data_IF_980187209588
#
_entry.id   IF_980187209588
#
_cell.length_a   1.000
_cell.length_b   1.000
_cell.length_c   1.000
_cell.angle_alpha   90.00
_cell.angle_beta   90.00
_cell.angle_gamma   90.00
#
_symmetry.space_group_name_H-M   'P 1'
#
loop_
_entity.id
_entity.type
_entity.pdbx_description
1 polymer ?
#
# COMPACT_ATOMS: atom_id res chain seq x y z
N UNK A 1 -21.43 -12.18 -21.10
CA UNK A 1 -20.46 -13.78 -21.02
C UNK A 1 -18.92 -12.84 -20.04
N UNK A 2 -19.29 -14.11 -19.12
CA UNK A 2 -17.75 -13.81 -17.85
C UNK A 2 -17.05 -14.43 -18.79
N UNK A 3 -15.85 -13.80 -18.68
CA UNK A 3 -14.74 -13.40 -19.21
C UNK A 3 -13.56 -14.02 -17.89
N UNK A 4 -14.10 -15.31 -17.80
CA UNK A 4 -12.75 -16.09 -16.49
C UNK A 4 -11.57 -16.19 -17.60
N UNK A 5 -10.45 -15.88 -16.92
CA UNK A 5 -9.08 -15.88 -17.50
C UNK A 5 -9.12 -17.74 -17.61
N UNK A 6 -9.12 -18.29 -19.24
CA UNK A 6 -9.04 -19.79 -19.05
C UNK A 6 -7.59 -19.72 -19.18
N UNK A 7 -7.53 -21.24 -18.34
CA UNK A 7 -6.18 -22.24 -17.94
C UNK A 7 -5.98 -21.85 -16.52
N UNK A 8 -6.27 -21.16 -15.66
CA UNK A 8 -6.02 -21.04 -14.20
C UNK A 8 -6.86 -22.18 -13.52
N UNK A 9 -6.41 -22.79 -12.24
CA UNK A 9 -6.57 -23.85 -11.22
C UNK A 9 -8.24 -23.19 -10.80
N UNK A 10 -8.99 -24.11 -10.21
CA UNK A 10 -10.25 -23.51 -9.32
C UNK A 10 -9.52 -22.77 -8.19
N UNK A 11 -9.17 -23.03 -7.38
CA UNK A 11 -8.39 -22.14 -6.48
C UNK A 11 -7.79 -20.87 -6.84
N UNK A 12 -7.27 -20.58 -7.33
CA UNK A 12 -6.89 -19.31 -8.31
C UNK A 12 -8.05 -18.47 -8.68
N UNK A 13 -9.18 -19.36 -9.62
CA UNK A 13 -10.49 -18.17 -10.02
C UNK A 13 -10.85 -17.88 -8.58
N UNK A 14 -11.13 -18.66 -7.20
CA UNK A 14 -11.99 -18.17 -6.17
C UNK A 14 -11.27 -17.42 -5.37
N UNK A 15 -9.81 -17.30 -5.62
CA UNK A 15 -8.50 -16.08 -5.42
C UNK A 15 -9.23 -14.82 -5.83
N UNK A 16 -9.04 -14.85 -6.98
CA UNK A 16 -9.50 -14.03 -7.63
C UNK A 16 -10.44 -13.01 -7.77
N UNK A 17 -11.72 -14.11 -7.30
CA UNK A 17 -13.11 -13.07 -6.81
C UNK A 17 -13.16 -12.76 -5.27
N UNK A 18 -12.27 -13.75 -4.67
CA UNK A 18 -12.53 -12.78 -3.43
C UNK A 18 -11.51 -12.02 -3.16
N UNK A 19 -10.62 -11.23 -4.19
CA UNK A 19 -9.68 -10.53 -3.64
C UNK A 19 -10.38 -9.37 -4.48
N UNK A 20 -10.82 -9.18 -5.94
CA UNK A 20 -12.11 -8.41 -6.10
C UNK A 20 -13.09 -7.90 -4.92
N UNK A 21 -13.53 -8.71 -4.13
CA UNK A 21 -14.55 -8.06 -3.19
C UNK A 21 -13.26 -7.23 -2.14
N UNK A 22 -12.70 -7.91 -1.60
CA UNK A 22 -11.48 -7.12 -0.54
C UNK A 22 -11.10 -5.77 -1.37
N UNK A 23 -10.66 -5.81 -2.83
CA UNK A 23 -10.11 -4.73 -3.25
C UNK A 23 -11.34 -3.37 -3.24
N UNK A 24 -12.21 -3.90 -4.12
CA UNK A 24 -13.45 -3.03 -3.81
C UNK A 24 -13.80 -2.46 -2.64
N UNK A 25 -13.89 -3.50 -1.90
CA UNK A 25 -14.32 -3.04 -0.34
C UNK A 25 -13.08 -1.78 0.33
N UNK A 26 -11.88 -1.82 -0.18
CA UNK A 26 -10.98 -1.36 0.76
C UNK A 26 -10.54 -0.30 -0.12
N UNK A 27 -11.11 0.23 -1.25
CA UNK A 27 -11.15 1.68 -1.99
C UNK A 27 -11.97 2.81 -1.54
N UNK A 28 -13.17 1.75 -0.72
CA UNK A 28 -14.03 2.87 -0.09
C UNK A 28 -13.76 3.53 1.59
N UNK A 29 -11.84 3.03 1.95
CA UNK A 29 -11.66 3.60 2.51
C UNK A 29 -10.66 4.55 2.69
N UNK A 30 -10.34 5.06 1.21
CA UNK A 30 -9.39 5.88 0.67
C UNK A 30 -10.63 7.73 0.89
N UNK A 31 -11.38 7.58 0.15
CA UNK A 31 -12.68 8.70 0.65
C UNK A 31 -13.44 8.78 2.01
N UNK A 32 -13.49 7.64 2.73
CA UNK A 32 -13.57 7.49 3.98
C UNK A 32 -12.77 8.65 4.71
N UNK A 33 -11.35 8.32 4.50
CA UNK A 33 -10.02 8.82 5.33
C UNK A 33 -9.55 10.69 4.77
N UNK A 34 -10.37 11.09 3.83
CA UNK A 34 -10.36 12.29 2.77
C UNK A 34 -8.96 11.77 2.10
N UNK A 35 -8.36 10.46 1.29
CA UNK A 35 -7.10 10.67 0.60
C UNK A 35 -7.30 10.94 -0.49
N UNK A 36 -7.99 10.97 -0.90
CA UNK A 36 -8.44 10.86 -2.84
C UNK A 36 -9.21 11.96 -3.21
N UNK A 37 -9.37 12.55 -4.07
CA UNK A 37 -10.59 13.28 -4.92
C UNK A 37 -10.82 12.91 -6.22
N UNK A 38 -11.96 13.03 -6.61
CA UNK A 38 -12.34 12.44 -7.36
C UNK A 38 -11.80 11.41 -7.93
N UNK A 39 -11.32 10.70 -8.90
CA UNK A 39 -10.90 9.09 -9.44
C UNK A 39 -9.49 8.78 -9.30
N UNK A 40 -8.88 10.19 -8.14
CA UNK A 40 -7.40 9.67 -8.59
C UNK A 40 -7.44 8.74 -7.05
N UNK A 41 -5.80 7.75 -7.34
CA UNK A 41 -5.82 6.82 -5.78
C UNK A 41 -5.97 5.40 -6.81
N UNK A 42 -5.44 4.45 -6.22
CA UNK A 42 -5.69 3.22 -6.08
C UNK A 42 -5.48 2.53 -4.85
N UNK A 43 -6.03 1.11 -5.15
CA UNK A 43 -5.77 0.04 -4.22
C UNK A 43 -5.45 -1.26 -5.08
N UNK A 44 -4.59 -2.19 -4.99
CA UNK A 44 -4.37 -3.50 -5.45
C UNK A 44 -4.23 -4.53 -4.55
N UNK A 45 -4.37 -5.57 -4.72
CA UNK A 45 -4.17 -7.03 -4.11
C UNK A 45 -3.28 -8.05 -5.07
N UNK A 46 -2.12 -8.63 -4.77
CA UNK A 46 -1.74 -9.38 -5.88
C UNK A 46 -2.69 -11.13 -5.16
N UNK A 47 -2.46 -11.94 -6.26
CA UNK A 47 -2.98 -13.35 -6.51
C UNK A 47 -2.16 -14.18 -6.49
N UNK A 48 -1.53 -15.04 -5.82
CA UNK A 48 -0.69 -15.89 -5.93
C UNK A 48 -0.90 -17.43 -6.47
N UNK A 49 -0.70 -17.30 -7.62
CA UNK A 49 -1.15 -18.63 -8.73
C UNK A 49 -0.10 -20.02 -8.50
N UNK A 50 1.03 -19.49 -7.68
CA UNK A 50 1.82 -20.85 -7.29
C UNK A 50 1.38 -21.29 -6.19
N UNK A 51 2.33 -22.18 -5.32
CA UNK A 51 2.43 -22.30 -3.67
C UNK A 51 3.46 -21.20 -2.96
N UNK A 52 3.96 -19.86 -3.82
CA UNK A 52 4.49 -18.78 -3.13
C UNK A 52 4.49 -17.66 -4.29
N UNK A 53 4.74 -16.40 -3.70
CA UNK A 53 4.58 -15.54 -4.51
C UNK A 53 5.59 -15.40 -5.96
N UNK A 54 5.55 -15.59 -7.63
CA UNK A 54 6.73 -15.45 -8.27
C UNK A 54 5.35 -15.31 -9.41
N UNK A 55 6.79 -14.99 -10.42
CA UNK A 55 6.24 -14.27 -11.80
C UNK A 55 4.98 -14.40 -12.18
N UNK A 56 4.49 -15.44 -12.41
CA UNK A 56 3.25 -15.49 -12.98
C UNK A 56 2.01 -15.09 -12.23
N UNK A 57 2.22 -14.75 -10.98
CA UNK A 57 1.40 -14.48 -10.18
C UNK A 57 0.33 -13.07 -10.58
N UNK A 58 -0.75 -12.69 -10.11
CA UNK A 58 -1.93 -11.70 -10.79
C UNK A 58 -1.84 -10.92 -9.82
N UNK A 59 -2.51 -9.45 -9.83
CA UNK A 59 -2.65 -8.33 -9.11
C UNK A 59 -3.96 -7.82 -9.72
N UNK A 60 -5.18 -7.25 -8.84
CA UNK A 60 -6.40 -6.80 -9.16
C UNK A 60 -6.13 -5.56 -8.05
N UNK A 61 -6.58 -5.07 -9.56
CA UNK A 61 -6.87 -3.17 -8.93
C UNK A 61 -7.78 -3.00 -9.90
N UNK A 62 -8.24 -1.57 -9.57
CA UNK A 62 -9.42 -0.72 -10.21
C UNK A 62 -9.24 -0.47 -11.41
N UNK A 63 -10.44 0.08 -12.18
CA UNK A 63 -10.59 0.42 -13.76
C UNK A 63 -10.07 1.91 -13.95
N UNK A 64 -9.69 2.03 -14.75
CA UNK A 64 -9.32 3.87 -15.25
C UNK A 64 -10.53 4.67 -14.98
N UNK A 65 -10.71 6.15 -14.78
CA UNK A 65 -11.37 6.50 -15.07
C UNK A 65 -12.92 6.27 -14.28
N UNK A 66 -12.77 5.53 -13.11
CA UNK A 66 -14.23 4.84 -12.41
C UNK A 66 -14.13 5.49 -11.32
N UNK A 67 -15.36 6.41 -11.00
CA UNK A 67 -15.57 6.94 -9.47
C UNK A 67 -15.91 6.06 -8.47
N UNK A 68 -15.28 6.52 -7.13
CA UNK A 68 -15.45 5.24 -6.10
C UNK A 68 -16.73 4.61 -5.68
N UNK A 69 -18.02 5.56 -6.27
CA UNK A 69 -19.65 5.71 -5.81
C UNK A 69 -19.68 3.98 -7.31
N UNK A 70 -18.87 4.00 -8.11
CA UNK A 70 -19.33 2.93 -9.29
C UNK A 70 -18.10 1.75 -8.95
N UNK A 71 -17.81 1.94 -8.11
CA UNK A 71 -16.98 0.61 -8.37
C UNK A 71 -17.25 -0.79 -7.14
N UNK A 72 -17.53 -1.50 -7.76
CA UNK A 72 -18.15 -3.23 -7.72
C UNK A 72 -16.70 -3.84 -7.46
N UNK A 73 -17.05 -4.69 -6.95
CA UNK A 73 -16.27 -6.33 -7.23
C UNK A 73 -15.93 -6.84 -8.41
N UNK A 74 -17.01 -6.44 -9.83
CA UNK A 74 -17.04 -7.15 -10.71
C UNK A 74 -16.39 -5.98 -11.51
N UNK A 75 -16.02 -4.60 -11.22
CA UNK A 75 -16.17 -3.98 -11.93
C UNK A 75 -14.33 -3.25 -11.83
N UNK A 76 -13.90 -4.59 -10.74
CA UNK A 76 -11.90 -4.65 -11.04
C UNK A 76 -11.87 -5.19 -11.88
N UNK A 77 -10.57 -4.85 -12.13
CA UNK A 77 -9.58 -6.07 -13.81
C UNK A 77 -8.51 -6.77 -12.58
N UNK A 78 -8.41 -8.03 -13.40
CA UNK A 78 -6.70 -8.62 -13.00
C UNK A 78 -5.87 -8.16 -14.47
N UNK A 79 -4.54 -8.24 -13.70
CA UNK A 79 -3.62 -8.07 -14.79
C UNK A 79 -2.45 -9.14 -14.48
N UNK A 80 -1.66 -9.35 -14.92
CA UNK A 80 -0.29 -10.14 -15.08
C UNK A 80 0.31 -9.17 -14.18
N UNK A 81 1.47 -9.25 -13.90
CA UNK A 81 2.79 -8.59 -13.44
C UNK A 81 3.39 -7.97 -14.63
N UNK A 82 3.58 -8.22 -15.51
CA UNK A 82 4.11 -7.07 -17.05
C UNK A 82 2.82 -5.86 -16.87
N UNK A 83 1.57 -6.09 -16.05
CA UNK A 83 0.59 -5.25 -16.34
C UNK A 83 -0.01 -5.28 -17.93
N UNK A 84 -0.55 -6.49 -17.91
CA UNK A 84 -1.53 -6.74 -19.19
C UNK A 84 -2.28 -7.06 -18.33
N UNK A 85 -3.91 -6.57 -19.18
CA UNK A 85 -5.04 -6.72 -18.90
C UNK A 85 -4.95 -8.44 -19.31
N UNK A 86 -5.50 -9.64 -17.77
CA UNK A 86 -5.60 -10.55 -17.99
C UNK A 86 -7.75 -11.05 -17.76
N UNK A 87 -8.13 -10.53 -17.19
CA UNK A 87 -9.15 -10.85 -17.00
C UNK A 87 -10.32 -8.92 -16.93
N UNK A 88 -11.37 -8.36 -16.96
CA UNK A 88 -11.71 -7.33 -16.97
C UNK A 88 -12.65 -6.79 -18.45
N UNK A 89 -13.31 -5.71 -18.25
CA UNK A 89 -13.27 -5.08 -19.91
C UNK A 89 -13.32 -3.76 -19.91
N UNK A 90 -12.32 -3.04 -19.22
CA UNK A 90 -12.12 -1.87 -18.93
C UNK A 90 -10.75 -1.62 -18.60
N UNK A 91 -9.97 -0.45 -19.28
CA UNK A 91 -8.49 -0.41 -19.35
C UNK A 91 -8.21 -0.29 -17.51
N UNK A 92 -7.08 -1.15 -17.24
CA UNK A 92 -6.34 -0.76 -15.57
C UNK A 92 -5.93 0.24 -15.57
N UNK A 93 -5.96 0.39 -14.19
CA UNK A 93 -5.18 2.16 -13.33
C UNK A 93 -3.93 2.39 -14.32
N UNK A 94 -3.65 3.71 -14.33
CA UNK A 94 -2.71 4.20 -15.21
C UNK A 94 -1.58 3.88 -14.32
N UNK A 95 -1.53 3.26 -12.93
CA UNK A 95 -0.70 3.13 -12.19
C UNK A 95 -0.33 1.80 -12.02
N UNK A 96 -0.96 1.02 -13.04
CA UNK A 96 -0.54 -0.52 -13.02
C UNK A 96 0.54 -1.20 -13.15
N UNK A 97 1.34 -0.34 -13.99
CA UNK A 97 2.96 -0.58 -14.09
C UNK A 97 3.57 -0.15 -13.01
N UNK A 98 3.10 0.58 -12.12
CA UNK A 98 4.33 1.06 -10.86
C UNK A 98 3.91 -0.46 -9.98
N UNK A 99 2.44 -0.78 -9.69
CA UNK A 99 2.34 -1.97 -8.84
C UNK A 99 2.11 -3.26 -8.88
N UNK A 100 2.65 -3.32 -10.45
CA UNK A 100 3.39 -4.61 -10.79
C UNK A 100 4.87 -5.04 -10.59
N UNK A 101 5.33 -4.03 -11.01
CA UNK A 101 7.02 -3.92 -11.01
C UNK A 101 7.27 -3.71 -9.41
N UNK A 102 6.35 -3.61 -8.68
CA UNK A 102 6.65 -3.56 -6.70
C UNK A 102 6.26 -4.86 -6.35
N UNK A 103 5.60 -5.95 -6.76
CA UNK A 103 5.08 -7.15 -6.90
C UNK A 103 6.28 -7.82 -7.73
N UNK A 104 6.45 -7.79 -8.40
CA UNK A 104 7.81 -8.53 -9.30
C UNK A 104 9.22 -8.24 -8.21
N UNK A 105 9.49 -7.58 -7.51
CA UNK A 105 11.08 -7.15 -7.10
C UNK A 105 10.73 -7.21 -5.11
N UNK A 106 9.18 -6.87 -4.88
CA UNK A 106 9.00 -7.06 -3.60
C UNK A 106 8.33 -8.63 -3.48
N UNK A 107 8.88 -9.91 -3.40
CA UNK A 107 7.32 -10.98 -3.13
C UNK A 107 7.39 -10.93 -1.83
N UNK A 108 7.44 -10.13 -0.97
CA UNK A 108 7.21 -10.43 0.85
C UNK A 108 5.77 -8.88 0.87
N UNK A 109 5.32 -8.30 -0.60
CA UNK A 109 4.15 -7.42 -0.38
C UNK A 109 3.15 -8.08 -1.16
N UNK A 110 2.36 -8.23 -0.88
CA UNK A 110 0.61 -8.15 -1.30
C UNK A 110 -0.27 -7.09 -1.70
N UNK A 111 -0.20 -6.36 -1.05
CA UNK A 111 -0.78 -5.37 -1.24
C UNK A 111 0.15 -3.84 -1.82
N UNK A 112 -0.22 -2.76 -2.62
CA UNK A 112 -0.22 -1.20 -2.85
C UNK A 112 -1.30 -0.93 -3.12
N UNK A 113 -0.87 0.65 -2.69
CA UNK A 113 -1.86 1.75 -2.73
C UNK A 113 -1.00 3.09 -3.38
N UNK A 114 -1.54 3.85 -3.59
CA UNK A 114 -1.26 5.02 -4.23
C UNK A 114 -2.88 5.96 -3.98
N UNK A 115 -2.05 7.17 -3.58
CA UNK A 115 -3.32 8.39 -3.25
C UNK A 115 -2.74 9.80 -3.49
N UNK A 116 -2.96 10.97 -3.53
CA UNK A 116 -3.16 11.99 -3.80
C UNK A 116 -3.35 13.16 -2.69
N UNK A 117 -3.13 12.31 -1.28
CA UNK A 117 -3.86 13.12 -0.03
C UNK A 117 -2.85 14.11 0.47
N UNK A 118 -3.53 15.24 0.94
CA UNK A 118 -3.34 16.70 0.69
C UNK A 118 -1.91 17.23 1.58
N UNK A 119 -1.63 16.16 2.91
CA UNK A 119 -0.74 16.76 3.17
C UNK A 119 1.01 15.73 2.75
N UNK A 120 0.37 14.54 2.90
CA UNK A 120 1.58 13.66 2.28
C UNK A 120 2.09 14.21 0.82
N UNK A 121 1.07 15.00 -0.20
CA UNK A 121 1.51 15.02 -1.57
C UNK A 121 2.94 16.45 -1.04
N UNK A 122 1.77 17.42 -0.34
CA UNK A 122 2.40 18.52 0.04
C UNK A 122 4.24 18.51 0.31
N UNK A 123 4.43 17.72 1.53
CA UNK A 123 5.86 16.85 1.68
C UNK A 123 6.49 16.49 0.38
N UNK A 124 6.01 15.98 -0.64
CA UNK A 124 6.24 14.72 -1.96
C UNK A 124 6.60 16.52 -2.84
N UNK A 125 5.90 17.62 -2.60
CA UNK A 125 6.01 18.76 -3.56
C UNK A 125 7.24 19.48 -2.55
N UNK A 126 7.57 19.57 -1.43
CA UNK A 126 8.61 20.06 -0.93
C UNK A 126 9.96 19.15 -1.16
N UNK A 127 9.54 17.99 -1.43
CA UNK A 127 10.80 16.78 -2.16
C UNK A 127 11.75 16.93 -0.71
N UNK A 128 10.82 16.79 0.58
CA UNK A 128 11.46 16.52 1.72
C UNK A 128 10.98 14.74 2.63
N UNK A 129 11.68 14.16 3.21
CA UNK A 129 11.02 13.64 3.85
C UNK A 129 10.31 13.94 5.03
N UNK A 130 9.61 13.27 5.34
CA UNK A 130 8.54 13.33 6.45
C UNK A 130 9.24 13.05 8.00
N UNK A 131 9.73 14.04 8.66
CA UNK A 131 11.19 13.27 10.09
C UNK A 131 10.07 12.91 11.02
N UNK A 132 10.50 11.22 11.58
CA UNK A 132 10.30 10.28 12.55
C UNK A 132 10.16 11.52 13.80
N UNK A 133 8.89 12.04 14.23
CA UNK A 133 9.31 12.95 15.33
C UNK A 133 7.77 12.47 16.75
N UNK A 134 7.22 11.55 16.43
CA UNK A 134 6.37 11.13 16.67
C UNK A 134 6.12 9.15 17.22
N UNK A 135 5.96 8.78 18.45
CA UNK A 135 5.98 7.43 18.26
C UNK A 135 5.27 6.81 17.46
N UNK A 136 4.28 7.44 16.99
CA UNK A 136 3.01 6.73 16.27
C UNK A 136 3.62 6.50 14.62
N UNK A 137 4.70 7.08 14.35
CA UNK A 137 6.09 6.97 13.18
C UNK A 137 6.84 5.80 13.21
N UNK A 138 7.33 6.01 14.56
CA UNK A 138 8.81 5.02 14.55
C UNK A 138 7.43 4.02 14.79
N UNK A 139 6.78 3.23 15.37
CA UNK A 139 5.88 2.13 14.92
C UNK A 139 5.88 1.94 14.08
N UNK A 140 5.23 2.37 13.28
CA UNK A 140 4.70 2.16 11.82
C UNK A 140 5.96 2.08 10.54
N UNK A 141 7.04 3.14 10.86
CA UNK A 141 7.82 3.35 9.29
C UNK A 141 8.65 3.09 9.91
N UNK A 142 9.14 2.99 11.17
CA UNK A 142 10.89 2.64 11.79
C UNK A 142 11.79 3.89 11.83
N UNK A 143 11.16 4.92 11.08
CA UNK A 143 12.16 5.72 11.11
C UNK A 143 11.34 7.24 10.13
N UNK A 144 12.04 7.93 9.17
CA UNK A 144 11.25 8.94 8.50
C UNK A 144 10.32 8.14 7.20
N UNK A 145 9.49 8.91 6.90
CA UNK A 145 8.70 8.53 5.64
C UNK A 145 9.94 9.14 4.65
N UNK A 146 10.31 8.42 3.72
CA UNK A 146 11.19 8.26 2.78
C UNK A 146 10.70 9.32 1.05
N UNK A 147 11.58 10.12 0.73
CA UNK A 147 11.18 10.64 -0.46
C UNK A 147 12.04 9.94 -1.63
N UNK A 148 11.32 9.52 -2.49
CA UNK A 148 11.38 8.47 -3.71
C UNK A 148 11.57 10.06 -4.78
N UNK A 149 12.72 9.62 -6.49
CA UNK A 149 12.85 10.64 -7.13
C UNK A 149 11.53 11.31 -7.81
N UNK A 150 11.76 12.17 -8.61
CA UNK A 150 10.72 12.24 -9.33
C UNK A 150 10.66 11.54 -10.60
N UNK A 151 9.51 10.96 -11.28
CA UNK A 151 9.67 9.91 -12.25
C UNK A 151 8.02 10.45 -12.90
N UNK A 152 7.78 10.57 -14.42
CA UNK A 152 6.94 10.54 -15.47
C UNK A 152 6.12 9.53 -15.02
N UNK A 153 4.59 9.71 -15.05
CA UNK A 153 3.75 8.49 -15.15
C UNK A 153 4.17 7.76 -16.50
N UNK A 154 3.19 6.61 -16.80
CA UNK A 154 3.26 6.20 -17.76
C UNK A 154 4.08 4.41 -18.26
N UNK A 155 5.17 4.57 -17.22
CA UNK A 155 5.65 3.25 -17.28
C UNK A 155 6.44 3.06 -15.81
N UNK A 156 7.34 1.80 -15.95
CA UNK A 156 7.82 1.78 -14.41
C UNK A 156 8.52 2.27 -13.97
N UNK A 157 8.67 3.50 -14.12
CA UNK A 157 9.80 4.71 -13.25
C UNK A 157 9.59 4.52 -12.10
N UNK A 158 8.30 4.58 -12.13
CA UNK A 158 7.53 5.04 -10.65
C UNK A 158 7.87 3.93 -10.00
N UNK A 159 7.41 2.49 -10.23
CA UNK A 159 8.15 1.49 -9.97
C UNK A 159 9.14 0.73 -8.93
N UNK A 160 10.11 1.52 -10.08
CA UNK A 160 11.92 1.46 -9.95
C UNK A 160 12.09 2.43 -8.41
N UNK A 161 11.42 3.83 -8.73
CA UNK A 161 11.91 4.59 -7.74
C UNK A 161 11.11 4.22 -6.13
N UNK A 162 9.77 3.50 -6.33
CA UNK A 162 9.66 2.66 -5.11
C UNK A 162 10.20 1.60 -4.50
N UNK A 163 10.58 1.23 -5.21
CA UNK A 163 11.48 -0.12 -4.76
C UNK A 163 12.87 0.15 -4.53
N UNK A 164 13.33 1.10 -4.85
CA UNK A 164 14.70 1.72 -4.95
C UNK A 164 14.80 2.25 -3.26
N UNK A 165 13.59 3.40 -3.02
CA UNK A 165 13.66 4.23 -1.88
C UNK A 165 12.91 3.09 -0.77
N UNK A 166 12.49 1.97 -0.85
CA UNK A 166 12.41 1.38 0.21
C UNK A 166 12.96 0.03 0.27
N UNK A 167 14.15 -0.14 -0.14
CA UNK A 167 15.29 -1.21 -0.07
C UNK A 167 15.96 -1.11 1.02
N UNK A 168 16.35 -0.33 1.38
CA UNK A 168 16.93 0.47 2.04
C UNK A 168 16.38 1.12 3.44
N UNK A 169 14.93 1.09 3.88
CA UNK A 169 13.77 1.62 4.06
C UNK A 169 13.22 0.43 5.49
N UNK A 170 12.81 0.64 6.31
CA UNK A 170 11.36 0.49 6.82
C UNK A 170 10.33 0.61 6.68
N UNK A 171 10.05 1.14 5.83
CA UNK A 171 8.68 1.98 5.79
C UNK A 171 8.13 1.23 5.08
N UNK A 172 6.73 1.45 5.57
CA UNK A 172 5.94 0.92 4.70
C UNK A 172 5.21 2.19 3.75
N UNK A 173 5.59 3.07 3.83
CA UNK A 173 5.61 4.22 2.80
C UNK A 173 6.53 4.54 1.75
N UNK A 174 6.38 5.69 1.04
CA UNK A 174 7.41 6.55 -0.16
C UNK A 174 6.49 7.67 -0.30
N UNK A 175 7.22 8.74 -0.09
CA UNK A 175 6.70 10.10 -0.84
C UNK A 175 7.56 10.22 -2.12
N UNK A 176 6.81 10.48 -3.61
CA UNK A 176 7.09 10.20 -5.12
C UNK A 176 7.01 11.95 -5.08
N UNK A 177 8.35 12.16 -5.39
CA UNK A 177 8.61 13.66 -5.38
C UNK A 177 8.04 14.21 -6.32
N UNK A 178 7.22 15.47 -5.47
CA UNK A 178 6.23 16.10 -6.69
C UNK A 178 4.78 15.16 -7.27
N UNK A 179 4.70 13.96 -6.64
CA UNK A 179 3.50 13.33 -7.22
C UNK A 179 2.31 12.96 -6.11
N UNK A 180 2.49 12.29 -4.92
CA UNK A 180 1.79 11.64 -3.54
C UNK A 180 2.41 10.17 -3.15
N UNK A 181 2.31 10.09 -1.87
CA UNK A 181 2.24 8.83 -1.33
C UNK A 181 2.04 7.24 -2.24
N UNK A 182 2.94 6.53 -2.13
CA UNK A 182 2.72 5.22 -2.33
C UNK A 182 2.63 4.04 -1.11
N UNK A 183 2.42 3.15 -1.14
CA UNK A 183 2.48 2.54 0.61
C UNK A 183 2.40 1.14 0.16
N UNK A 184 3.46 0.23 0.92
CA UNK A 184 2.98 -1.59 0.69
C UNK A 184 2.51 -2.34 1.53
N UNK A 185 1.90 -3.29 1.45
CA UNK A 185 1.51 -4.17 2.87
C UNK A 185 1.83 -5.63 2.62
N UNK A 186 1.97 -6.49 3.39
CA UNK A 186 2.05 -7.84 3.87
C UNK A 186 0.65 -8.53 2.55
N UNK A 187 -0.57 -7.38 2.63
CA UNK A 187 -2.05 -7.38 1.90
C UNK A 187 -2.40 -5.66 1.76
N UNK A 188 -3.75 -6.04 1.12
CA UNK A 188 -3.84 -4.39 0.67
C UNK A 188 -4.83 -3.77 1.89
N UNK A 189 -5.31 -4.94 3.15
CA UNK A 189 -5.68 -3.53 4.06
C UNK A 189 -4.34 -3.03 5.09
N UNK A 190 -3.30 -3.45 5.09
CA UNK A 190 -1.91 -3.64 5.29
C UNK A 190 -1.47 -1.97 4.75
N UNK A 191 -1.54 -2.27 3.61
CA UNK A 191 -1.04 -1.09 2.83
C UNK A 191 -1.94 -0.04 2.40
N UNK A 192 -3.64 -0.63 3.11
CA UNK A 192 -4.46 0.89 3.07
C UNK A 192 -3.93 1.96 4.21
N UNK A 193 -3.89 0.75 5.44
CA UNK A 193 -3.23 1.41 7.16
C UNK A 193 -2.68 2.32 6.78
N UNK A 194 -1.12 1.90 6.08
CA UNK A 194 -0.28 2.96 5.80
C UNK A 194 -0.45 4.01 5.25
N UNK A 195 -1.50 3.70 4.02
CA UNK A 195 -1.78 4.78 3.87
C UNK A 195 -2.67 6.38 4.62
N UNK A 196 -3.41 5.51 5.31
CA UNK A 196 -3.94 6.53 6.11
C UNK A 196 -2.97 6.87 7.14
N UNK A 197 -1.74 6.51 7.88
CA UNK A 197 -1.16 7.17 8.54
C UNK A 197 -0.08 7.84 8.04
N UNK A 198 0.82 7.52 6.71
CA UNK A 198 1.30 8.69 6.32
C UNK A 198 0.90 10.02 6.12
N UNK A 199 -0.99 9.87 5.66
CA UNK A 199 -1.68 11.56 5.62
C UNK A 199 -1.34 12.01 7.12
N UNK A 200 -1.77 11.44 7.71
CA UNK A 200 -1.95 11.34 8.96
C UNK A 200 -0.66 12.23 10.45
N UNK A 201 0.21 11.41 9.67
CA UNK A 201 1.57 11.54 10.56
C UNK A 201 1.72 12.71 9.17
N UNK A 202 2.22 13.34 8.49
CA UNK A 202 2.55 14.13 7.53
C UNK A 202 1.82 15.28 7.87
N UNK A 203 0.47 15.22 8.14
CA UNK A 203 -0.65 16.55 8.54
C UNK A 203 0.55 17.11 10.20
N UNK A 204 0.23 16.22 10.60
CA UNK A 204 0.72 16.79 12.27
C UNK A 204 1.80 16.98 12.17
N UNK A 205 3.11 16.45 11.21
CA UNK A 205 4.52 17.14 11.51
C UNK A 205 4.48 18.25 10.67
N UNK A 206 3.51 18.81 9.75
CA UNK A 206 3.42 20.31 9.18
C UNK A 206 2.55 21.10 10.19
N UNK A 207 1.64 20.58 10.73
CA UNK A 207 0.87 22.02 11.92
C UNK A 207 2.26 21.94 12.58
N UNK A 208 3.04 20.61 13.30
CA UNK A 208 4.04 21.10 14.19
C UNK A 208 5.09 21.71 13.80
N UNK A 209 5.59 21.66 12.47
CA UNK A 209 6.17 23.11 11.90
C UNK A 209 5.59 24.19 12.11
N UNK A 210 4.45 24.68 11.50
CA UNK A 210 4.08 26.42 12.16
C UNK A 210 4.47 26.45 13.36
N UNK A 211 4.83 25.66 14.58
CA UNK A 211 4.66 26.02 15.99
C UNK A 211 6.78 25.99 16.46
N UNK A 212 7.17 25.96 15.67
CA UNK A 212 8.89 25.70 15.29
C UNK A 212 9.31 24.31 15.27
N UNK A 213 10.54 24.54 15.61
CA UNK A 213 11.38 23.11 15.32
C UNK A 213 10.88 22.21 15.88
N UNK A 214 10.85 20.67 15.76
CA UNK A 214 10.57 19.89 15.61
C UNK A 214 11.60 18.75 17.13
N UNK A 215 11.34 18.48 17.75
CA UNK A 215 12.46 17.90 18.34
C UNK A 215 12.10 15.90 17.58
N UNK A 216 13.38 15.44 16.98
CA UNK A 216 13.63 14.11 16.67
C UNK A 216 13.74 12.87 17.95
N UNK A 217 13.51 11.75 17.90
CA UNK A 217 13.13 10.51 18.56
C UNK A 217 14.69 10.14 17.76
N UNK A 218 15.57 9.85 19.63
CA UNK A 218 16.83 9.41 19.65
C UNK A 218 16.72 7.97 18.65
N UNK A 219 17.54 7.30 17.17
CA UNK A 219 17.47 6.34 16.56
C UNK A 219 17.65 5.00 17.15
N UNK A 220 18.12 4.73 18.64
CA UNK A 220 17.52 3.32 19.45
C UNK A 220 16.64 3.60 20.01
N UNK A 221 15.84 4.22 20.31
CA UNK A 221 14.11 4.54 20.71
C UNK A 221 13.26 3.88 19.69
N UNK A 222 13.81 4.81 17.99
CA UNK A 222 13.01 4.55 17.25
C UNK A 222 12.87 2.90 16.84
N UNK A 223 14.22 2.27 16.83
CA UNK A 223 14.69 0.89 16.42
C UNK A 223 14.09 0.20 17.95
N UNK A 224 14.08 0.22 19.07
CA UNK A 224 12.71 -0.28 19.64
C UNK A 224 11.40 0.10 19.86
N UNK A 225 10.74 1.18 19.44
CA UNK A 225 9.29 1.18 19.32
C UNK A 225 9.29 0.35 18.22
N UNK A 226 9.72 0.46 16.89
CA UNK A 226 9.37 -0.51 15.97
C UNK A 226 9.50 -1.72 16.14
N UNK A 227 10.98 -2.78 16.97
CA UNK A 227 10.69 -4.03 16.95
C UNK A 227 9.17 -3.86 18.17
N UNK A 228 9.07 -3.51 19.30
CA UNK A 228 7.89 -3.41 19.68
C UNK A 228 7.04 -3.55 18.90
N UNK A 229 6.44 -2.59 17.92
CA UNK A 229 5.25 -2.64 16.87
C UNK A 229 4.87 -4.31 16.27
N UNK A 230 5.64 -4.60 15.91
CA UNK A 230 6.14 -5.81 14.88
C UNK A 230 5.74 -6.89 15.43
N UNK A 231 6.73 -7.11 17.05
CA UNK A 231 6.21 -8.55 17.55
C UNK A 231 5.53 -8.75 18.71
N UNK A 232 5.22 -7.67 19.45
CA UNK A 232 4.02 -7.18 20.78
C UNK A 232 2.79 -6.80 20.32
N UNK A 233 2.26 -5.98 19.41
CA UNK A 233 1.46 -5.34 18.95
C UNK A 233 0.03 -6.14 18.22
N UNK A 234 -0.83 -6.69 18.63
CA UNK A 234 -1.69 -8.05 18.12
C UNK A 234 -1.61 -9.18 19.04
N UNK A 235 -2.82 -9.48 20.11
CA UNK A 235 -2.90 -9.61 21.39
C UNK A 235 -2.40 -11.49 21.13
N UNK A 236 -1.27 -12.41 21.75
CA UNK A 236 -1.14 -13.52 21.68
C UNK A 236 -2.84 -13.88 22.75
N UNK A 237 -3.13 -14.72 21.92
CA UNK A 237 -4.24 -15.50 22.82
C UNK A 237 -3.79 -16.00 23.76
N UNK A 238 -4.08 -15.90 24.98
CA UNK A 238 -3.83 -16.79 26.47
C UNK A 238 -3.92 -18.08 26.15
N UNK A 239 -2.94 -19.18 26.18
CA UNK A 239 -3.36 -20.53 26.02
C UNK A 239 -4.02 -20.77 27.17
N UNK A 240 -5.02 -21.23 27.90
CA UNK A 240 -5.59 -21.83 28.43
C UNK A 240 -4.81 -23.04 28.77
N UNK A 241 -4.13 -23.05 29.99
CA UNK A 241 -3.56 -24.44 30.66
C UNK A 241 -4.51 -24.94 31.42
N UNK A 242 -4.81 -26.15 31.19
CA UNK A 242 -6.27 -26.73 31.70
C UNK A 242 -5.68 -27.09 33.28
N UNK A 243 -6.47 -26.85 34.44
CA UNK A 243 -5.91 -26.57 35.48
C UNK A 243 -5.74 -28.47 35.57
N UNK A 244 -5.22 -29.46 35.94
CA UNK A 244 -5.24 -30.48 36.23
C UNK A 244 -6.07 -30.61 37.94
N UNK A 245 -7.12 -31.25 37.75
CA UNK A 245 -7.93 -31.76 39.19
C UNK A 245 -6.97 -32.78 40.01
N UNK A 246 -7.05 -31.97 40.83
CA UNK A 246 -6.06 -32.62 41.95
C UNK A 246 -7.50 -32.94 43.17
#
# INVERSE_FOLDING_TARGET
>A
MSTYPQGYPHSVLAEIERTRAVVATLHAELPRWGLVVWTAGNVSQRVVVGSAPGPDDLLVIKPSGVTYDELTPESMVVCDLDGTLVDGTRAPSSDTAAHAYVYQHLPHIGGVVHTHSTYATAWAARGEPVPCVLTMMADEFGGDVPIGPFALIGDDSIGRGIVETLRDSRSPAVLMRNHGPFTIGKDAKAAVKAAVMVEEVARTVHIARQLGDTVPIAPSDIDSLYARYQHVYGQQQPTNTPESDS
#
